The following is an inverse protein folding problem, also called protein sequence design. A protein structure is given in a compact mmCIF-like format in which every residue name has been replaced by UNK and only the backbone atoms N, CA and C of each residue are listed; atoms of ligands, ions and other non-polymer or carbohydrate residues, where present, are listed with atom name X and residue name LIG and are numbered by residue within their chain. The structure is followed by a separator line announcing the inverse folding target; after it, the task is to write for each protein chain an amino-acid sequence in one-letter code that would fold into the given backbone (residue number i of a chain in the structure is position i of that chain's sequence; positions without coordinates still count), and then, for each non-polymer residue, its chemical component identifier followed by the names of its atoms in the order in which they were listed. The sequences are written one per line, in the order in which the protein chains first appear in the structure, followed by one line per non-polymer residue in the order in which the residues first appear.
data_IF_341069242711
#
_entry.id   IF_341069242711
#
_cell.length_a   1.000
_cell.length_b   1.000
_cell.length_c   1.000
_cell.angle_alpha   90.00
_cell.angle_beta   90.00
_cell.angle_gamma   90.00
#
_symmetry.space_group_name_H-M   'P 1'
#
loop_
_entity.id
_entity.type
_entity.pdbx_description
1 polymer ?
#
# COMPACT_ATOMS: atom_id res chain seq x y z
N UNK A 1 12.52 -15.84 10.45
CA UNK A 1 12.13 -13.83 10.76
C UNK A 1 12.76 -13.26 9.55
N UNK A 2 12.02 -12.59 9.17
CA UNK A 2 12.15 -11.93 7.93
C UNK A 2 12.59 -10.46 8.10
N UNK A 3 14.09 -9.93 8.31
CA UNK A 3 14.28 -8.54 8.33
C UNK A 3 13.94 -7.77 7.12
N UNK A 4 12.78 -7.13 7.15
CA UNK A 4 12.44 -6.10 6.14
C UNK A 4 13.41 -5.06 5.94
N UNK A 5 14.21 -5.03 4.56
CA UNK A 5 15.29 -4.59 4.35
C UNK A 5 14.88 -2.89 4.44
N UNK A 6 16.03 -1.79 3.89
CA UNK A 6 15.26 -0.56 4.28
C UNK A 6 15.02 0.24 3.30
N UNK A 7 14.95 -1.21 1.90
CA UNK A 7 14.02 -0.89 0.57
C UNK A 7 13.08 -1.57 0.33
N UNK A 8 11.73 -1.65 0.37
CA UNK A 8 10.93 -2.66 -0.16
C UNK A 8 10.22 -1.96 -1.19
N UNK A 9 9.85 -3.11 -2.18
CA UNK A 9 8.23 -2.52 -2.73
C UNK A 9 6.98 -2.36 -2.59
N UNK A 10 6.84 -1.41 -2.89
CA UNK A 10 4.78 -0.83 -2.51
C UNK A 10 4.43 -0.89 -3.78
N UNK A 11 3.20 -1.90 -3.56
CA UNK A 11 1.89 -1.76 -4.76
C UNK A 11 0.85 -1.48 -4.15
N UNK A 12 0.41 -0.39 -4.84
CA UNK A 12 -0.91 0.20 -4.21
C UNK A 12 -1.83 -0.43 -5.66
N UNK A 13 -3.01 -0.93 -5.73
CA UNK A 13 -4.00 -1.81 -6.63
C UNK A 13 -5.25 -1.83 -6.02
N UNK A 14 -6.25 -1.93 -7.39
CA UNK A 14 -7.53 -1.97 -7.27
C UNK A 14 -8.37 -1.60 -8.41
N UNK A 15 -9.80 -2.25 -8.58
CA UNK A 15 -10.26 -1.80 -9.18
C UNK A 15 -11.21 -0.52 -9.44
N UNK A 16 -11.50 0.27 -10.39
CA UNK A 16 -11.96 1.14 -10.05
C UNK A 16 -13.22 1.88 -9.71
N UNK A 17 -13.62 0.94 -9.41
CA UNK A 17 -15.24 0.98 -8.38
C UNK A 17 -15.12 0.25 -6.98
N UNK A 18 -13.82 -0.09 -6.78
CA UNK A 18 -13.55 -0.84 -5.76
C UNK A 18 -12.79 0.05 -4.74
N UNK A 19 -12.27 -0.80 -3.72
CA UNK A 19 -10.74 -0.69 -2.78
C UNK A 19 -9.77 -0.84 -3.26
N UNK A 20 -8.84 0.54 -2.44
CA UNK A 20 -7.31 0.00 -3.00
C UNK A 20 -6.80 -0.86 -1.67
N UNK A 21 -5.96 -1.82 -2.21
CA UNK A 21 -5.14 -2.58 -1.60
C UNK A 21 -3.57 -2.08 -1.70
N UNK A 22 -2.90 -1.86 -0.37
CA UNK A 22 -1.43 -1.78 -0.57
C UNK A 22 -0.67 -3.24 0.07
N UNK A 23 -0.11 -3.86 -1.00
CA UNK A 23 0.70 -4.69 -1.00
C UNK A 23 2.54 -4.12 -0.90
N UNK A 24 3.12 -4.32 0.28
CA UNK A 24 4.48 -4.09 0.49
C UNK A 24 5.29 -5.80 0.69
N UNK A 25 6.38 -5.37 -0.07
CA UNK A 25 7.23 -6.55 -0.44
C UNK A 25 9.07 -7.14 0.14
N UNK A 26 9.37 -7.82 0.08
CA UNK A 26 10.76 -7.08 0.53
C UNK A 26 11.84 -7.54 -0.97
N UNK A 27 11.31 -8.08 -1.81
CA UNK A 27 11.54 -8.57 -3.14
C UNK A 27 10.45 -8.23 -3.89
N UNK A 28 10.65 -8.14 -5.06
CA UNK A 28 9.62 -8.33 -6.27
C UNK A 28 8.51 -9.50 -6.36
N UNK A 29 9.34 -10.37 -5.94
CA UNK A 29 8.75 -11.86 -5.89
C UNK A 29 8.34 -12.59 -4.93
N UNK A 30 8.94 -11.76 -3.51
CA UNK A 30 8.38 -12.24 -2.47
C UNK A 30 6.71 -11.97 -1.94
N UNK A 31 6.12 -12.93 -1.31
CA UNK A 31 4.63 -12.81 -0.85
C UNK A 31 5.09 -11.24 0.64
N UNK A 32 3.87 -10.65 0.30
CA UNK A 32 3.68 -9.34 0.88
C UNK A 32 3.87 -9.58 2.44
N UNK A 33 4.98 -8.59 3.39
CA UNK A 33 4.89 -8.75 4.54
C UNK A 33 3.88 -8.23 4.82
N UNK A 34 3.04 -7.19 4.40
CA UNK A 34 2.34 -6.43 4.52
C UNK A 34 1.03 -5.99 3.39
N UNK A 35 -0.16 -7.29 3.54
CA UNK A 35 -1.35 -6.57 2.89
C UNK A 35 -2.55 -6.18 3.13
N UNK A 36 -3.12 -4.65 3.17
CA UNK A 36 -4.16 -3.99 3.46
C UNK A 36 -5.04 -3.35 2.69
N UNK A 37 -6.20 -3.86 2.71
CA UNK A 37 -7.36 -2.94 2.35
C UNK A 37 -7.54 -1.61 2.86
N UNK A 38 -7.47 -0.92 1.98
CA UNK A 38 -7.45 0.51 2.38
C UNK A 38 -9.13 1.19 2.37
N UNK A 39 -9.74 1.93 3.31
CA UNK A 39 -10.75 2.66 3.23
C UNK A 39 -11.14 3.39 2.15
N UNK A 40 -10.26 4.00 1.45
CA UNK A 40 -10.23 4.58 0.39
C UNK A 40 -10.42 3.52 -1.22
N UNK A 41 -11.69 4.71 -1.89
CA UNK A 41 -11.89 4.09 -3.48
C UNK A 41 -10.92 4.44 -3.85
N UNK A 42 -10.85 3.69 -4.95
CA UNK A 42 -9.53 3.54 -5.93
C UNK A 42 -9.53 4.87 -7.03
N UNK A 43 -10.67 5.64 -7.12
CA UNK A 43 -11.32 6.88 -7.95
C UNK A 43 -10.53 7.82 -7.07
N UNK A 44 -10.99 8.34 -5.24
CA UNK A 44 -10.58 9.20 -4.60
C UNK A 44 -8.87 8.84 -4.40
N UNK A 45 -8.37 7.99 -4.53
CA UNK A 45 -6.98 7.80 -4.33
C UNK A 45 -6.32 8.23 -5.42
N UNK A 46 -6.64 7.71 -6.65
CA UNK A 46 -6.01 8.92 -7.78
C UNK A 46 -6.38 10.19 -8.14
N UNK A 47 -7.32 10.68 -7.37
CA UNK A 47 -7.24 12.33 -7.54
C UNK A 47 -6.60 12.81 -6.23
N UNK A 48 -6.29 12.44 -5.27
CA UNK A 48 -5.47 12.57 -4.07
C UNK A 48 -3.72 12.55 -4.88
N UNK A 49 -3.99 11.30 -5.74
CA UNK A 49 -2.40 11.28 -6.49
C UNK A 49 -2.07 12.63 -7.18
N UNK A 50 -3.29 12.82 -7.90
CA UNK A 50 -2.74 14.21 -9.40
C UNK A 50 -2.75 15.40 -8.84
N UNK A 51 -3.02 15.53 -7.31
CA UNK A 51 -3.25 16.58 -6.22
C UNK A 51 -1.56 17.17 -6.04
N UNK A 52 -0.64 16.09 -5.94
CA UNK A 52 0.81 16.37 -5.76
C UNK A 52 1.19 14.97 -4.75
N UNK A 53 0.87 16.03 -3.36
CA UNK A 53 1.72 15.04 -2.47
C UNK A 53 0.38 13.96 -1.78
N UNK A 54 0.34 13.18 -1.28
CA UNK A 54 -0.42 12.16 -1.03
C UNK A 54 0.24 11.74 0.33
N UNK A 55 -0.24 11.69 1.33
CA UNK A 55 0.07 11.40 3.26
C UNK A 55 -0.75 10.51 3.71
N UNK A 56 -0.68 8.88 3.96
CA UNK A 56 -1.43 8.13 4.47
C UNK A 56 -0.55 7.62 5.88
N UNK A 57 -1.54 8.16 6.85
CA UNK A 57 -1.42 7.79 7.90
C UNK A 57 -2.35 6.43 8.47
N UNK A 58 -1.64 5.58 9.25
CA UNK A 58 -2.64 4.56 9.62
C UNK A 58 -2.38 4.56 10.80
N UNK A 59 -3.08 4.41 12.01
CA UNK A 59 -2.79 4.49 13.45
C UNK A 59 -3.88 3.04 14.22
N UNK A 60 -3.27 2.81 14.93
CA UNK A 60 -3.86 1.67 15.50
C UNK A 60 -3.32 1.98 17.17
N UNK A 61 -4.33 1.66 18.16
CA UNK A 61 -4.40 2.21 19.49
C UNK A 61 -3.26 1.12 20.09
N UNK A 62 -2.56 1.47 21.38
CA UNK A 62 -2.23 -0.08 21.85
C UNK A 62 -3.04 -1.09 22.58
N UNK A 63 -3.13 -1.81 21.68
CA UNK A 63 -3.85 -3.14 22.56
C UNK A 63 -2.47 -3.88 23.74
N UNK A 64 -4.25 -4.36 24.99
CA UNK A 64 -3.75 -4.80 26.07
C UNK A 64 -2.62 -6.08 25.48
N UNK A 65 -1.36 -6.02 26.02
CA UNK A 65 -0.44 -7.53 25.96
C UNK A 65 0.44 -7.73 24.46
N UNK A 66 -0.36 -7.07 22.88
CA UNK A 66 0.16 -7.19 21.82
C UNK A 66 1.68 -6.37 21.29
N UNK A 67 2.85 -7.13 22.02
CA UNK A 67 3.96 -6.63 21.12
C UNK A 67 4.80 -7.05 20.29
N UNK A 68 3.69 -6.99 19.53
CA UNK A 68 3.70 -8.27 17.97
C UNK A 68 4.57 -6.58 17.23
N UNK A 69 5.04 -7.07 16.07
CA UNK A 69 5.24 -6.46 14.87
C UNK A 69 4.03 -5.47 14.50
N UNK A 70 4.89 -4.20 14.48
CA UNK A 70 3.66 -3.36 14.05
C UNK A 70 2.94 -3.34 12.98
N UNK A 71 3.54 -4.49 11.81
CA UNK A 71 3.08 -4.39 10.87
C UNK A 71 1.89 -5.76 10.41
N UNK A 72 1.94 -6.47 11.78
CA UNK A 72 1.00 -7.47 11.79
C UNK A 72 -0.37 -6.68 12.71
N UNK A 73 -0.74 -5.64 12.75
CA UNK A 73 -2.00 -5.02 13.29
C UNK A 73 -2.83 -5.07 12.11
N UNK A 74 -4.08 -5.80 12.71
CA UNK A 74 -5.68 -6.15 12.15
C UNK A 74 -6.26 -5.35 11.65
N UNK A 75 -6.21 -3.96 12.29
CA UNK A 75 -7.09 -2.81 12.01
C UNK A 75 -6.57 -1.33 12.60
N UNK A 76 -6.70 -0.53 11.36
CA UNK A 76 -5.87 0.69 11.22
C UNK A 76 -6.66 2.41 10.73
N UNK A 77 -7.21 2.99 11.90
CA UNK A 77 -7.56 4.15 11.75
C UNK A 77 -6.57 5.02 10.54
N UNK A 78 -7.32 4.79 9.50
CA UNK A 78 -6.77 5.70 8.41
C UNK A 78 -7.15 7.02 8.39
N UNK A 79 -6.13 7.74 7.68
CA UNK A 79 -6.17 9.19 7.32
C UNK A 79 -5.61 9.30 6.12
N UNK A 80 -5.85 10.23 5.37
CA UNK A 80 -5.70 10.51 4.16
C UNK A 80 -5.37 12.48 3.99
N UNK A 81 -4.50 12.90 4.07
CA UNK A 81 -3.79 14.19 3.82
C UNK A 81 -4.45 14.94 5.55
N UNK A 82 -4.05 14.13 6.65
CA UNK A 82 -4.48 14.69 7.94
C UNK A 82 -6.22 14.71 8.10
N UNK A 83 -7.00 13.99 7.09
CA UNK A 83 -8.36 13.76 7.03
C UNK A 83 -8.43 11.91 7.70
N UNK A 84 -10.01 11.82 8.75
CA UNK A 84 -9.70 10.44 8.61
C UNK A 84 -10.85 10.01 7.45
N UNK A 85 -10.18 9.09 6.50
CA UNK A 85 -11.00 8.14 5.95
C UNK A 85 -11.79 7.18 6.10
N UNK A 86 -11.38 6.35 6.94
CA UNK A 86 -12.04 4.97 7.74
C UNK A 86 -11.07 4.37 8.14
N UNK A 87 -11.28 3.29 7.93
CA UNK A 87 -10.60 2.27 8.59
C UNK A 87 -9.78 0.83 7.53
N UNK A 88 -8.51 0.91 7.43
CA UNK A 88 -7.68 -0.27 6.66
C UNK A 88 -7.63 -1.41 7.54
N UNK A 89 -8.19 -2.45 7.01
CA UNK A 89 -7.72 -3.67 7.38
C UNK A 89 -6.68 -4.49 6.88
N UNK A 90 -5.54 -5.13 7.51
CA UNK A 90 -5.27 -6.88 7.31
C UNK A 90 -5.86 -7.64 6.86
N UNK A 91 -5.26 -8.18 5.45
CA UNK A 91 -5.46 -9.20 4.40
C UNK A 91 -4.54 -10.73 4.55
N UNK A 92 -5.17 -11.52 4.15
CA UNK A 92 -4.42 -12.69 3.95
C UNK A 92 -4.18 -12.68 2.43
N UNK A 93 -2.87 -12.59 1.78
CA UNK A 93 -2.38 -12.55 0.80
C UNK A 93 -3.05 -14.01 -0.43
N UNK A 94 -4.12 -13.71 -1.21
CA UNK A 94 -4.85 -14.63 -1.75
C UNK A 94 -4.09 -15.05 -3.20
N UNK A 95 -5.07 -15.85 -3.82
CA UNK A 95 -4.80 -16.09 -5.04
C UNK A 95 -4.91 -15.14 -6.42
N UNK A 96 -5.75 -14.01 -6.15
CA UNK A 96 -6.52 -12.92 -7.03
C UNK A 96 -5.10 -12.09 -6.53
N UNK A 97 -4.51 -11.83 -5.47
CA UNK A 97 -4.04 -11.03 -4.77
C UNK A 97 -2.48 -11.22 -5.57
N UNK A 98 -2.06 -12.51 -5.52
CA UNK A 98 -0.53 -13.20 -5.69
C UNK A 98 -0.72 -13.18 -7.67
N UNK A 99 -1.76 -13.15 -8.01
CA UNK A 99 -1.91 -12.80 -9.24
C UNK A 99 -1.32 -11.47 -10.37
N UNK A 100 -2.12 -10.70 -9.04
CA UNK A 100 -2.05 -8.68 -9.57
C UNK A 100 -0.34 -8.97 -9.42
N UNK A 101 -0.08 -9.46 -8.43
CA UNK A 101 1.35 -9.31 -7.94
C UNK A 101 2.45 -9.74 -8.97
N UNK A 102 1.93 -10.62 -9.94
CA UNK A 102 3.00 -11.64 -10.59
C UNK A 102 2.75 -11.41 -12.08
N UNK A 103 1.28 -10.03 -12.08
CA UNK A 103 1.86 -10.05 -13.33
C UNK A 103 2.35 -8.37 -13.46
N UNK A 104 2.75 -7.65 -12.39
CA UNK A 104 3.18 -6.55 -12.22
C UNK A 104 4.88 -6.77 -11.67
N UNK A 105 5.71 -7.48 -11.74
CA UNK A 105 6.73 -8.19 -10.89
C UNK A 105 7.76 -7.64 -11.43
N UNK A 106 7.96 -7.44 -12.55
CA UNK A 106 8.82 -6.74 -14.20
C UNK A 106 8.80 -5.37 -13.38
N UNK A 107 7.89 -4.61 -13.52
CA UNK A 107 7.21 -3.07 -13.14
C UNK A 107 8.25 -2.88 -11.59
N UNK A 108 9.41 -1.81 -12.28
CA UNK A 108 10.67 -1.56 -11.18
C UNK A 108 9.57 -0.22 -10.36
N UNK A 109 8.73 0.91 -11.68
CA UNK A 109 8.43 1.85 -11.45
C UNK A 109 7.31 2.05 -11.98
N UNK A 110 6.32 2.78 -12.03
CA UNK A 110 4.93 2.91 -12.56
C UNK A 110 3.50 2.97 -12.32
N UNK A 111 2.52 3.50 -12.78
CA UNK A 111 1.38 2.80 -12.63
C UNK A 111 0.67 2.73 -14.25
N UNK A 112 -0.29 1.74 -13.98
CA UNK A 112 -0.50 1.21 -15.09
C UNK A 112 -2.30 0.13 -14.52
N UNK A 113 -2.63 0.03 -16.51
CA UNK A 113 -3.77 -1.15 -15.79
C UNK A 113 -3.48 -2.79 -16.35
N UNK A 114 -4.64 -3.23 -15.38
CA UNK A 114 -4.26 -4.85 -15.95
C UNK A 114 -5.83 -5.12 -16.78
N UNK A 115 -5.57 -5.75 -17.52
CA UNK A 115 -7.33 -6.60 -17.45
C UNK A 115 -8.13 -7.35 -16.69
N UNK A 116 -9.22 -7.27 -16.40
CA UNK A 116 -10.23 -7.66 -15.66
C UNK A 116 -9.88 -9.34 -15.36
N UNK A 117 -10.45 -10.06 -14.23
CA UNK A 117 -10.21 -11.23 -14.14
C UNK A 117 -11.36 -12.08 -15.07
N UNK A 118 -12.26 -11.35 -15.57
CA UNK A 118 -13.32 -11.64 -16.62
C UNK A 118 -13.09 -11.56 -18.33
N UNK A 119 -13.25 -12.28 -18.86
CA UNK A 119 -12.71 -11.79 -20.91
C UNK A 119 -13.99 -11.17 -21.28
N UNK A 120 -15.22 -10.86 -20.13
CA UNK A 120 -16.32 -10.11 -20.79
C UNK A 120 -16.35 -8.90 -21.07
N UNK A 121 -16.83 -8.58 -21.78
CA UNK A 121 -16.65 -7.58 -22.96
C UNK A 121 -17.37 -5.94 -22.18
N UNK A 122 -17.49 -6.65 -20.90
CA UNK A 122 -18.49 -5.17 -20.00
C UNK A 122 -17.26 -4.24 -19.33
N UNK A 123 -17.00 -2.96 -19.99
CA UNK A 123 -15.91 -1.98 -19.81
C UNK A 123 -16.00 -1.35 -18.37
N UNK A 124 -15.63 -2.00 -17.18
CA UNK A 124 -16.09 -1.70 -15.98
C UNK A 124 -15.00 -2.45 -15.09
N UNK A 125 -14.50 -3.51 -15.31
CA UNK A 125 -13.43 -3.95 -14.16
C UNK A 125 -12.14 -3.66 -14.55
N UNK A 126 -11.31 -3.06 -15.17
CA UNK A 126 -10.19 -2.45 -15.41
C UNK A 126 -9.81 -2.01 -13.96
N UNK A 127 -8.33 -3.37 -13.85
CA UNK A 127 -7.74 -3.18 -12.09
C UNK A 127 -6.20 -1.49 -13.02
N UNK A 128 -6.42 -0.90 -11.62
CA UNK A 128 -5.23 -0.19 -11.98
C UNK A 128 -4.46 -0.45 -11.20
N UNK A 129 -2.77 -0.33 -10.97
CA UNK A 129 -1.87 -0.52 -10.47
C UNK A 129 -1.08 1.01 -10.37
N UNK A 130 -0.10 1.35 -9.01
CA UNK A 130 1.02 1.88 -8.59
C UNK A 130 2.12 0.82 -8.26
N UNK A 131 3.12 1.03 -9.12
CA UNK A 131 4.32 0.15 -8.00
C UNK A 131 5.56 1.21 -7.83
N UNK A 132 6.21 0.97 -7.45
CA UNK A 132 7.46 1.99 -6.74
C UNK A 132 8.14 1.27 -5.59
N UNK A 133 9.45 1.01 -5.52
CA UNK A 133 10.25 1.50 -4.36
C UNK A 133 10.26 2.19 -3.58
N UNK A 134 10.04 1.87 -2.10
CA UNK A 134 9.86 2.48 -0.96
C UNK A 134 11.01 2.23 0.07
N UNK A 135 11.69 3.65 0.77
CA UNK A 135 12.65 3.52 1.70
C UNK A 135 11.78 3.81 2.81
N UNK A 136 12.04 2.24 3.97
CA UNK A 136 11.33 1.75 5.30
C UNK A 136 12.23 2.53 5.54
N UNK A 137 11.99 3.75 6.85
CA UNK A 137 12.67 3.87 7.75
C UNK A 137 11.84 3.53 9.33
N UNK A 138 12.31 3.11 9.96
CA UNK A 138 11.87 2.40 11.44
C UNK A 138 12.59 3.57 12.42
N UNK A 139 11.16 3.95 12.95
CA UNK A 139 11.76 4.96 14.48
C UNK A 139 11.36 4.61 15.18
N UNK A 140 11.00 3.76 15.98
CA UNK A 140 10.71 2.57 17.03
C UNK A 140 9.31 1.08 16.99
N UNK A 141 8.97 0.84 17.80
CA UNK A 141 8.50 -0.53 18.11
C UNK A 141 7.29 -0.24 17.69
N UNK A 142 6.81 1.34 17.46
CA UNK A 142 5.73 1.62 17.35
C UNK A 142 5.01 2.45 16.36
N UNK A 143 6.71 3.17 15.58
CA UNK A 143 6.40 3.84 14.29
C UNK A 143 7.45 3.29 13.27
N UNK A 144 6.44 3.21 12.01
CA UNK A 144 7.81 3.04 11.06
C UNK A 144 6.80 4.35 9.71
N UNK A 145 8.10 4.18 8.74
CA UNK A 145 7.36 5.36 7.46
C UNK A 145 7.70 4.40 6.12
N UNK A 146 6.83 4.92 5.09
CA UNK A 146 7.36 4.72 4.10
C UNK A 146 7.20 6.17 3.16
N UNK A 147 8.96 5.60 2.35
CA UNK A 147 8.75 7.39 1.92
C UNK A 147 9.26 6.53 0.65
N UNK A 148 8.10 7.07 -0.68
CA UNK A 148 8.12 6.58 -2.20
C UNK A 148 9.42 7.46 -2.59
N UNK A 149 10.62 6.46 -3.22
CA UNK A 149 11.85 6.72 -3.90
C UNK A 149 11.24 7.42 -5.22
N UNK A 150 11.68 8.58 -5.31
CA UNK A 150 11.94 9.19 -6.73
C UNK A 150 12.99 9.14 -7.44
N UNK A 151 13.62 8.39 -8.49
CA UNK A 151 14.44 8.29 -9.36
C UNK A 151 15.05 9.50 -9.89
N UNK A 152 14.33 10.54 -9.26
CA UNK A 152 15.20 11.95 -9.66
C UNK A 152 15.74 12.29 -9.14
N UNK A 153 15.66 12.09 -7.94
CA UNK A 153 15.97 12.79 -6.50
C UNK A 153 16.17 14.12 -6.19
N UNK A 154 14.60 14.38 -6.72
CA UNK A 154 14.16 15.80 -6.38
C UNK A 154 13.32 15.63 -5.52
N UNK A 155 13.02 16.63 -4.58
CA UNK A 155 11.87 17.06 -4.21
C UNK A 155 11.22 15.60 -2.96
N UNK A 156 10.12 16.13 -2.58
CA UNK A 156 9.58 15.53 -1.22
C UNK A 156 9.02 14.04 -1.93
N UNK A 157 8.89 13.23 -1.34
CA UNK A 157 8.07 12.18 -1.75
C UNK A 157 6.80 12.64 -2.09
N UNK A 158 6.40 11.78 -3.39
CA UNK A 158 5.20 11.90 -3.77
C UNK A 158 3.84 11.90 -3.16
N UNK A 159 4.10 10.39 -2.25
CA UNK A 159 3.86 9.20 -1.74
C UNK A 159 4.10 9.45 -0.37
N UNK A 160 3.72 9.14 0.99
CA UNK A 160 4.25 8.98 2.20
C UNK A 160 3.39 8.15 2.71
N UNK A 161 3.56 6.89 3.44
CA UNK A 161 2.46 5.88 4.03
C UNK A 161 3.37 5.74 5.79
N UNK A 162 2.65 5.94 6.13
CA UNK A 162 2.83 5.97 8.06
C UNK A 162 2.08 5.08 9.04
N UNK A 163 2.55 4.44 9.65
CA UNK A 163 2.04 3.18 10.40
C UNK A 163 2.36 3.92 12.29
N UNK A 164 1.38 3.94 12.47
CA UNK A 164 1.90 4.57 14.29
C UNK A 164 0.80 3.80 14.98
N UNK A 165 1.39 3.02 15.93
CA UNK A 165 0.95 3.12 17.63
C UNK A 165 0.49 3.68 18.24
N UNK A 166 -0.29 4.30 18.88
CA UNK A 166 -0.50 5.55 19.91
C UNK A 166 -0.91 4.74 21.01
#
# INVERSE_FOLDING_TARGET
QQSVGSIVVGTLYGYRRGHVFLAVQEDPKSEPVVLLELATPTSCLVREMSSGLLRIALECERGGSNRGFLFQESIWSMFCNGRKAGYAVSRHCGASDARVLGLVQSVSMGAGVLPGENPSPSPGEELMYMRAKFERVVGSNDSEALYMVNPNGSGAPELSIFFLRI
#
